data_IF_640237615470
#
_entry.id   IF_640237615470
#
_cell.length_a   1.000
_cell.length_b   1.000
_cell.length_c   1.000
_cell.angle_alpha   90.00
_cell.angle_beta   90.00
_cell.angle_gamma   90.00
#
_symmetry.space_group_name_H-M   'P 1'
#
loop_
_entity.id
_entity.type
_entity.pdbx_description
1 polymer ?
#
# COMPACT_ATOMS: atom_id res chain seq x y z
N UNK A 1 1.04 -2.59 -49.24
CA UNK A 1 1.96 -3.84 -48.59
C UNK A 1 1.89 -3.04 -47.78
N UNK A 2 1.09 -4.07 -47.01
CA UNK A 2 0.92 -3.92 -45.54
C UNK A 2 2.01 -3.94 -44.43
N UNK A 3 2.65 -3.56 -44.15
CA UNK A 3 3.73 -4.01 -43.37
C UNK A 3 2.83 -4.83 -41.75
N UNK A 4 3.28 -6.18 -41.59
CA UNK A 4 2.99 -6.36 -40.08
C UNK A 4 3.75 -6.35 -39.07
N UNK A 5 3.34 -5.29 -37.96
CA UNK A 5 3.71 -5.23 -36.83
C UNK A 5 3.65 -6.30 -36.26
N UNK A 6 4.64 -7.17 -35.94
CA UNK A 6 4.97 -8.52 -35.38
C UNK A 6 5.84 -7.90 -34.07
N UNK A 7 3.86 -7.53 -32.93
CA UNK A 7 4.18 -7.44 -31.64
C UNK A 7 4.58 -9.17 -31.10
N UNK A 8 5.99 -9.00 -31.08
CA UNK A 8 6.43 -10.22 -30.02
C UNK A 8 5.73 -9.88 -28.48
N UNK A 9 4.83 -10.86 -28.16
CA UNK A 9 4.68 -10.71 -26.72
C UNK A 9 5.96 -11.09 -26.17
N UNK A 10 6.43 -10.19 -25.29
CA UNK A 10 7.46 -10.32 -23.95
C UNK A 10 7.11 -11.04 -23.47
N UNK A 11 7.43 -12.49 -22.94
CA UNK A 11 6.99 -12.92 -21.82
C UNK A 11 7.80 -12.98 -20.59
N UNK A 12 6.98 -12.60 -19.32
CA UNK A 12 7.99 -12.02 -17.98
C UNK A 12 8.73 -12.94 -17.58
N UNK A 13 9.78 -12.91 -18.00
CA UNK A 13 10.48 -13.79 -17.02
C UNK A 13 10.94 -13.57 -15.57
N UNK A 14 10.10 -14.14 -14.46
CA UNK A 14 9.57 -14.12 -13.17
C UNK A 14 10.90 -14.59 -12.50
N UNK A 15 11.99 -13.38 -12.96
CA UNK A 15 13.56 -14.06 -11.73
C UNK A 15 12.97 -13.32 -10.48
N UNK A 16 13.86 -14.15 -9.52
CA UNK A 16 13.74 -13.52 -8.06
C UNK A 16 14.71 -12.02 -8.07
N UNK A 17 15.18 -11.50 -6.67
CA UNK A 17 15.93 -10.26 -6.65
C UNK A 17 17.46 -10.64 -6.98
N UNK A 18 17.68 -12.19 -6.91
CA UNK A 18 18.75 -12.57 -7.08
C UNK A 18 19.29 -13.05 -8.14
N UNK A 19 18.51 -13.07 -9.43
CA UNK A 19 18.73 -13.81 -10.48
C UNK A 19 18.89 -15.25 -10.48
N UNK A 20 18.37 -16.08 -9.53
CA UNK A 20 17.39 -17.14 -9.40
C UNK A 20 16.31 -18.05 -10.01
N UNK A 21 15.60 -18.89 -10.55
CA UNK A 21 14.61 -19.45 -10.99
C UNK A 21 13.94 -19.63 -9.04
N UNK A 22 12.67 -19.17 -9.26
CA UNK A 22 12.21 -19.34 -7.85
C UNK A 22 11.84 -20.57 -7.22
N UNK A 23 12.61 -21.14 -6.91
CA UNK A 23 12.59 -22.30 -6.20
C UNK A 23 11.47 -22.86 -5.14
N UNK A 24 10.18 -22.65 -5.32
CA UNK A 24 8.84 -23.00 -4.97
C UNK A 24 8.63 -23.88 -6.10
N UNK A 25 9.27 -25.21 -5.23
CA UNK A 25 8.04 -26.54 -6.43
C UNK A 25 6.69 -26.32 -6.30
N UNK A 26 6.23 -26.88 -7.36
CA UNK A 26 5.16 -26.59 -8.10
C UNK A 26 4.16 -27.48 -6.45
N UNK A 27 4.59 -28.34 -5.84
CA UNK A 27 4.01 -28.80 -4.82
C UNK A 27 3.92 -27.93 -3.48
N UNK A 28 5.36 -26.96 -3.24
CA UNK A 28 4.90 -25.63 -2.17
C UNK A 28 4.08 -24.56 -2.58
N UNK A 29 3.68 -24.19 -3.75
CA UNK A 29 2.76 -23.63 -3.91
C UNK A 29 1.06 -24.05 -4.21
N UNK A 30 1.03 -25.35 -4.21
CA UNK A 30 -0.62 -25.49 -4.62
C UNK A 30 -0.72 -26.40 -2.82
N UNK A 31 -0.24 -26.70 -1.95
CA UNK A 31 -0.16 -26.24 -0.76
C UNK A 31 -0.62 -24.96 -0.21
N UNK A 32 -0.32 -24.24 -0.07
CA UNK A 32 -0.83 -22.80 -0.44
C UNK A 32 -1.92 -22.61 -1.35
N UNK A 33 -3.22 -22.77 -0.64
CA UNK A 33 -4.68 -22.46 -1.08
C UNK A 33 -5.44 -21.62 -0.71
N UNK A 34 -4.89 -20.21 -1.09
CA UNK A 34 -4.72 -18.66 -0.46
C UNK A 34 -6.84 -18.80 -0.22
N UNK A 35 -7.18 -19.19 -0.88
CA UNK A 35 -9.19 -19.05 -0.48
C UNK A 35 -9.06 -19.74 -0.12
N UNK A 36 -9.02 -21.25 0.52
CA UNK A 36 -9.35 -21.89 1.41
C UNK A 36 -8.63 -22.16 2.70
N UNK A 37 -7.45 -21.27 2.97
CA UNK A 37 -7.09 -20.83 4.27
C UNK A 37 -7.57 -19.49 5.01
N UNK A 38 -7.93 -19.64 5.90
CA UNK A 38 -8.39 -18.36 6.94
C UNK A 38 -7.21 -17.50 7.50
N UNK A 39 -6.09 -18.26 7.66
CA UNK A 39 -4.65 -17.62 7.95
C UNK A 39 -4.04 -16.75 6.94
N UNK A 40 -4.18 -17.39 5.98
CA UNK A 40 -3.52 -16.39 4.46
C UNK A 40 -4.10 -15.80 4.68
N UNK A 41 -5.46 -15.10 4.75
CA UNK A 41 -6.32 -13.87 4.43
C UNK A 41 -5.73 -12.73 5.47
N UNK A 42 -5.41 -13.70 6.52
CA UNK A 42 -5.13 -12.69 8.00
C UNK A 42 -4.14 -12.26 7.54
N UNK A 43 -2.77 -12.82 7.13
CA UNK A 43 -1.74 -12.51 6.95
C UNK A 43 -1.60 -11.10 5.74
N UNK A 44 -2.10 -11.49 4.88
CA UNK A 44 -2.17 -10.83 3.38
C UNK A 44 -2.59 -9.45 3.48
N UNK A 45 -4.22 -9.66 4.62
CA UNK A 45 -4.64 -8.91 4.57
C UNK A 45 -3.82 -7.60 4.87
N UNK A 46 -3.20 -7.97 6.29
CA UNK A 46 -2.09 -7.47 7.54
C UNK A 46 -0.90 -6.53 6.81
N UNK A 47 0.01 -7.71 5.53
CA UNK A 47 0.52 -6.95 4.49
C UNK A 47 0.09 -6.13 3.53
N UNK A 48 -1.18 -5.54 3.27
CA UNK A 48 -1.86 -4.79 2.27
C UNK A 48 -1.98 -3.91 2.93
N UNK A 49 -2.93 -3.88 4.27
CA UNK A 49 -2.76 -2.40 5.51
C UNK A 49 -1.71 -2.21 5.65
N UNK A 50 -0.32 -2.77 5.66
CA UNK A 50 0.69 -1.83 6.17
C UNK A 50 1.90 -1.47 4.63
N UNK A 51 1.44 -2.14 3.90
CA UNK A 51 1.56 -1.77 2.28
C UNK A 51 0.88 -0.16 2.47
N UNK A 52 0.16 0.06 2.23
CA UNK A 52 -0.88 0.85 2.14
C UNK A 52 -0.62 2.43 3.23
N UNK A 53 -0.26 1.86 4.58
CA UNK A 53 -0.08 3.03 5.42
C UNK A 53 1.89 3.39 4.82
N UNK A 54 2.47 2.67 4.42
CA UNK A 54 3.57 3.20 4.36
C UNK A 54 3.76 3.96 3.19
N UNK A 55 2.91 3.33 1.97
CA UNK A 55 3.31 4.05 0.80
C UNK A 55 1.53 3.54 -0.11
N UNK A 56 0.48 4.43 1.05
CA UNK A 56 -0.41 5.03 0.31
C UNK A 56 -0.53 5.73 -1.38
N UNK A 57 -1.39 5.18 -1.75
CA UNK A 57 -1.84 5.34 -3.62
C UNK A 57 -1.76 7.29 -3.65
N UNK A 58 -2.69 7.83 -2.99
CA UNK A 58 -2.34 8.82 -2.22
C UNK A 58 -1.77 9.65 -1.60
N UNK A 59 -0.96 9.94 -1.26
CA UNK A 59 -0.19 10.65 -0.47
C UNK A 59 -0.56 11.34 0.43
N UNK A 60 -1.10 12.63 -0.22
CA UNK A 60 -1.89 13.84 -0.23
C UNK A 60 -3.05 14.21 -0.24
N UNK A 61 -3.66 14.12 0.67
CA UNK A 61 -5.32 14.67 0.28
C UNK A 61 -5.58 16.21 1.05
N UNK A 62 -6.41 16.78 0.66
CA UNK A 62 -6.97 17.92 1.11
C UNK A 62 -8.40 18.05 1.41
N UNK A 63 -8.92 18.66 2.28
CA UNK A 63 -10.39 18.78 3.05
C UNK A 63 -10.01 19.74 3.68
N UNK A 64 -11.35 20.17 3.28
CA UNK A 64 -12.22 21.86 3.45
C UNK A 64 -13.42 21.31 4.28
N UNK A 65 -13.80 21.93 5.64
CA UNK A 65 -14.78 22.01 6.41
C UNK A 65 -15.91 22.53 5.91
N UNK A 66 -17.13 22.20 5.90
CA UNK A 66 -18.62 22.19 5.27
C UNK A 66 -19.11 23.13 6.26
N UNK A 67 -18.74 24.36 7.63
CA UNK A 67 -19.13 24.86 8.09
C UNK A 67 -17.90 25.22 9.07
N UNK A 68 -17.93 26.45 9.85
CA UNK A 68 -16.80 26.80 11.07
C UNK A 68 -16.49 25.55 11.85
N UNK A 69 -15.35 25.15 11.93
CA UNK A 69 -15.32 23.89 13.33
C UNK A 69 -13.84 24.74 13.73
N UNK A 70 -13.63 24.09 14.95
CA UNK A 70 -12.38 23.76 15.44
C UNK A 70 -11.37 22.70 15.78
N UNK A 71 -10.05 22.58 15.00
CA UNK A 71 -9.73 21.34 14.89
C UNK A 71 -8.82 21.24 16.41
N UNK A 72 -8.31 20.06 16.28
CA UNK A 72 -7.75 19.38 17.70
C UNK A 72 -6.50 20.12 18.23
N UNK A 73 -5.96 20.85 17.30
CA UNK A 73 -5.38 22.11 17.52
C UNK A 73 -5.75 23.59 18.29
N UNK A 74 -6.52 23.34 18.64
CA UNK A 74 -8.08 24.25 19.08
C UNK A 74 -7.59 25.85 18.05
N UNK A 75 -7.53 25.57 17.08
CA UNK A 75 -7.44 26.61 15.62
C UNK A 75 -8.72 26.36 15.45
N UNK A 76 -9.92 27.65 15.00
CA UNK A 76 -10.89 27.94 14.17
C UNK A 76 -10.49 27.53 12.58
N UNK A 77 -10.97 26.82 11.76
CA UNK A 77 -11.17 26.27 10.45
C UNK A 77 -12.64 27.09 10.05
N UNK A 78 -12.57 27.59 8.57
CA UNK A 78 -13.79 28.35 8.18
C UNK A 78 -13.87 27.45 6.53
N UNK A 79 -15.00 27.76 6.02
CA UNK A 79 -14.82 26.71 4.75
C UNK A 79 -14.27 26.82 3.62
N UNK A 80 -13.78 27.92 3.53
CA UNK A 80 -12.66 28.79 2.57
C UNK A 80 -11.26 28.19 2.95
N UNK A 81 -11.22 27.57 3.86
CA UNK A 81 -9.98 26.84 4.46
C UNK A 81 -9.65 25.46 3.83
N UNK A 82 -8.35 25.02 3.29
CA UNK A 82 -8.23 24.00 2.80
C UNK A 82 -6.82 23.37 4.04
N UNK A 83 -7.60 22.06 4.29
CA UNK A 83 -6.43 21.18 5.21
C UNK A 83 -6.06 20.24 4.46
N UNK A 84 -4.53 20.42 4.58
CA UNK A 84 -4.17 19.36 3.71
C UNK A 84 -3.47 17.88 4.63
N UNK A 85 -3.94 16.79 4.34
CA UNK A 85 -3.48 15.80 5.58
C UNK A 85 -2.33 14.98 4.51
N UNK A 86 -1.33 14.90 4.97
CA UNK A 86 0.08 14.08 4.53
C UNK A 86 -0.48 12.50 5.15
N UNK A 87 -1.24 11.58 4.17
CA UNK A 87 -1.17 10.75 4.80
C UNK A 87 -0.34 9.63 4.59
N UNK A 88 1.04 9.84 3.80
CA UNK A 88 2.34 9.15 3.46
C UNK A 88 3.16 9.49 4.73
N UNK A 89 3.38 10.74 5.51
CA UNK A 89 4.16 11.53 6.34
C UNK A 89 3.27 11.01 7.81
N UNK A 90 1.72 11.12 7.77
CA UNK A 90 1.73 10.80 9.42
C UNK A 90 1.57 9.13 9.11
N UNK A 91 1.44 8.17 8.21
CA UNK A 91 1.65 6.93 8.80
C UNK A 91 3.04 6.24 9.09
N UNK A 92 4.18 7.71 9.17
CA UNK A 92 5.57 7.25 9.53
C UNK A 92 5.79 8.47 10.74
N UNK A 93 4.90 8.59 11.61
CA UNK A 93 4.54 9.67 12.19
C UNK A 93 4.65 8.66 13.86
N UNK A 94 5.43 8.82 14.71
CA UNK A 94 5.81 8.48 16.40
C UNK A 94 4.67 8.74 17.11
N UNK A 95 3.88 9.70 17.34
CA UNK A 95 3.15 9.82 17.69
C UNK A 95 1.60 9.39 17.88
N UNK A 96 1.50 8.93 16.17
CA UNK A 96 0.20 7.99 15.64
C UNK A 96 0.67 6.57 15.94
N UNK A 97 1.82 5.66 15.76
CA UNK A 97 2.27 4.79 15.85
C UNK A 97 3.02 4.48 16.72
N UNK A 98 4.14 5.10 17.32
CA UNK A 98 4.83 4.69 18.24
C UNK A 98 6.25 4.52 17.64
N UNK A 99 7.60 4.08 18.15
CA UNK A 99 8.91 3.92 18.00
C UNK A 99 8.97 3.21 16.46
N UNK A 100 8.57 2.26 16.14
CA UNK A 100 8.30 1.70 14.92
C UNK A 100 7.56 1.79 13.72
N UNK A 101 7.13 2.76 13.66
CA UNK A 101 6.35 3.87 12.59
C UNK A 101 6.96 3.49 11.24
N UNK A 102 8.47 3.55 11.02
CA UNK A 102 9.14 3.35 9.56
C UNK A 102 9.17 1.76 8.99
N UNK A 103 8.59 0.95 10.51
CA UNK A 103 8.88 -0.36 9.87
C UNK A 103 7.57 -0.89 9.14
N UNK A 104 8.22 -1.79 8.42
CA UNK A 104 6.95 -3.42 7.70
C UNK A 104 6.87 -3.91 8.64
N UNK A 105 5.98 -3.63 9.64
CA UNK A 105 5.24 -5.11 10.62
C UNK A 105 3.73 -5.34 10.27
N UNK A 106 3.57 -6.57 8.83
CA UNK A 106 2.23 -6.96 8.92
C UNK A 106 1.54 -7.81 10.30
N UNK A 107 2.37 -7.73 11.11
CA UNK A 107 1.24 -8.74 12.27
C UNK A 107 0.01 -8.32 12.91
#
# INVERSE_FOLDING_TARGET
MESKSDHEEYEIQTLDINGEEPEATVSEAEKRKPFENRSWFIDTYGAFCESLRLYPPVPTESKSPRRQDIVPSCRQVYPSTKILFSLHSMGRMTSVRGDQCIQFKPE
#
